data_IF_092718939474
#
_entry.id   IF_092718939474
#
_cell.length_a   1.000
_cell.length_b   1.000
_cell.length_c   1.000
_cell.angle_alpha   90.00
_cell.angle_beta   90.00
_cell.angle_gamma   90.00
#
_symmetry.space_group_name_H-M   'P 1'
#
loop_
_entity.id
_entity.type
_entity.pdbx_description
1 polymer ?
#
# COMPACT_ATOMS: atom_id res chain seq x y z
N UNK A 1 3.29 -3.98 13.50
CA UNK A 1 3.17 -2.89 13.01
C UNK A 1 4.31 -1.79 13.64
N UNK A 2 4.17 -1.33 15.32
CA UNK A 2 5.39 -0.40 15.97
C UNK A 2 6.55 -0.68 15.13
N UNK A 3 7.05 -1.39 15.21
CA UNK A 3 8.35 -2.00 14.64
C UNK A 3 8.56 -2.03 13.24
N UNK A 4 7.92 -1.85 12.47
CA UNK A 4 7.45 -1.73 10.92
C UNK A 4 7.64 -0.42 10.93
N UNK A 5 6.81 0.44 11.45
CA UNK A 5 6.85 1.92 11.53
C UNK A 5 7.73 2.28 11.52
N UNK A 6 8.91 2.02 12.74
CA UNK A 6 9.94 2.89 13.33
C UNK A 6 11.17 2.19 12.18
N UNK A 7 11.32 1.27 11.70
CA UNK A 7 12.07 1.01 10.68
C UNK A 7 12.04 1.49 8.97
N UNK A 8 11.05 2.35 9.12
CA UNK A 8 10.66 2.80 7.71
C UNK A 8 10.42 4.38 7.50
N UNK A 9 11.53 5.16 7.07
CA UNK A 9 11.56 6.03 6.81
C UNK A 9 10.27 7.34 6.56
N UNK A 10 9.78 6.42 5.76
CA UNK A 10 8.29 7.33 5.21
C UNK A 10 7.38 7.41 6.13
N UNK A 11 7.57 6.95 7.30
CA UNK A 11 6.32 7.21 8.48
C UNK A 11 7.02 8.77 9.45
N UNK A 12 8.45 8.96 8.91
CA UNK A 12 8.86 10.12 9.71
C UNK A 12 7.89 11.12 9.87
N UNK A 13 8.02 12.15 11.09
CA UNK A 13 6.98 13.01 11.03
C UNK A 13 7.47 14.43 9.93
N UNK A 14 8.65 14.49 9.46
CA UNK A 14 9.03 15.61 9.04
C UNK A 14 8.90 15.13 7.72
N UNK A 15 8.47 14.12 6.54
CA UNK A 15 8.02 13.81 5.50
C UNK A 15 6.20 13.97 5.03
N UNK A 16 6.00 14.24 3.80
CA UNK A 16 5.36 14.50 3.44
C UNK A 16 3.99 13.75 3.79
N UNK A 17 2.87 14.82 4.28
CA UNK A 17 1.38 14.11 4.91
C UNK A 17 0.86 12.76 3.86
N UNK A 18 0.47 12.16 4.79
CA UNK A 18 -0.48 10.94 4.05
C UNK A 18 -1.31 11.79 2.88
N UNK A 19 -1.31 11.20 1.79
CA UNK A 19 -2.27 11.34 0.83
C UNK A 19 -3.42 10.16 0.06
N UNK A 20 -4.80 10.65 0.91
CA UNK A 20 -5.84 9.75 0.41
C UNK A 20 -5.56 9.29 -1.21
N UNK A 21 -5.69 8.02 -1.59
CA UNK A 21 -6.08 7.64 -2.92
C UNK A 21 -7.64 7.15 -3.76
N UNK A 22 -7.50 6.91 -5.05
CA UNK A 22 -9.18 7.36 -5.09
C UNK A 22 -9.42 5.63 -5.08
N UNK A 23 -10.83 5.51 -4.08
CA UNK A 23 -11.40 4.43 -3.64
C UNK A 23 -12.02 3.74 -5.08
N UNK A 24 -11.87 2.42 -5.27
CA UNK A 24 -12.43 1.96 -6.25
C UNK A 24 -13.79 0.81 -5.71
N UNK A 25 -13.09 0.51 -4.05
CA UNK A 25 -14.06 -0.10 -3.14
C UNK A 25 -14.67 0.58 -2.21
N UNK A 26 -15.77 0.88 -1.89
CA UNK A 26 -16.00 1.67 -0.55
C UNK A 26 -16.01 0.94 1.00
N UNK A 27 -15.84 -0.25 0.88
CA UNK A 27 -15.82 -1.19 1.58
C UNK A 27 -13.42 -1.03 1.83
N UNK A 28 -13.25 -0.74 1.32
CA UNK A 28 -11.75 -0.47 1.64
C UNK A 28 -11.13 0.85 1.45
N UNK A 29 -10.22 1.41 2.11
CA UNK A 29 -9.81 2.54 2.36
C UNK A 29 -8.17 2.37 1.95
N UNK A 30 -7.74 3.10 0.91
CA UNK A 30 -6.36 3.69 0.53
C UNK A 30 -5.49 4.64 0.41
N UNK A 31 -4.39 4.70 1.40
CA UNK A 31 -3.75 6.09 1.10
C UNK A 31 -2.22 5.83 0.65
N UNK A 32 -1.61 6.50 0.70
CA UNK A 32 -0.15 6.88 0.08
C UNK A 32 0.65 7.42 1.68
N UNK A 33 1.65 7.05 1.97
CA UNK A 33 2.72 7.98 2.80
C UNK A 33 3.95 8.02 1.63
N UNK A 34 4.04 9.36 0.84
CA UNK A 34 4.82 10.07 0.01
C UNK A 34 6.08 9.66 1.17
N UNK A 35 7.44 9.26 0.27
CA UNK A 35 8.75 8.86 0.67
C UNK A 35 9.45 9.69 0.09
N UNK A 36 10.83 10.00 0.29
CA UNK A 36 11.48 11.24 -0.24
C UNK A 36 11.96 10.60 -1.67
N UNK A 37 12.08 9.10 -2.14
CA UNK A 37 12.06 8.85 -3.67
C UNK A 37 10.48 8.19 -3.98
N UNK A 38 10.42 7.27 -4.81
CA UNK A 38 9.41 6.83 -4.90
C UNK A 38 9.60 5.21 -4.32
N UNK A 39 10.55 4.69 -4.20
CA UNK A 39 11.14 3.54 -3.27
C UNK A 39 10.72 3.62 -2.20
N UNK A 40 10.48 4.59 -1.36
CA UNK A 40 10.50 4.39 -0.23
C UNK A 40 8.95 4.86 0.24
N UNK A 41 8.38 5.05 -0.95
CA UNK A 41 6.75 5.51 -0.78
C UNK A 41 5.89 4.09 -0.06
N UNK A 42 5.12 4.00 1.15
CA UNK A 42 4.30 3.44 1.41
C UNK A 42 2.85 3.16 1.21
N UNK A 43 2.29 2.53 0.55
CA UNK A 43 0.77 2.36 -0.01
C UNK A 43 0.28 1.58 1.00
N UNK A 44 -1.03 1.98 1.60
CA UNK A 44 -1.87 1.72 2.72
C UNK A 44 -3.04 1.30 1.78
N UNK A 45 -3.26 0.04 2.25
CA UNK A 45 -5.33 -0.37 1.91
C UNK A 45 -5.40 -1.35 3.18
N UNK A 46 -6.33 -1.02 3.67
CA UNK A 46 -7.61 -1.31 4.67
C UNK A 46 -8.61 -1.82 4.12
N UNK A 47 -8.96 -2.86 4.33
CA UNK A 47 -10.72 -3.07 4.76
C UNK A 47 -11.12 -2.55 6.08
N UNK A 48 -12.69 -2.70 5.77
CA UNK A 48 -13.41 -2.02 6.91
C UNK A 48 -14.74 -2.46 6.96
N UNK A 49 -14.44 -3.67 6.22
CA UNK A 49 -15.45 -5.00 6.59
C UNK A 49 -15.41 -6.67 6.60
N UNK A 50 -16.44 -6.91 7.58
CA UNK A 50 -16.01 -8.28 7.73
C UNK A 50 -16.04 -9.39 6.96
N UNK A 51 -16.35 -8.91 5.18
CA UNK A 51 -15.89 -10.13 4.27
C UNK A 51 -15.17 -9.29 3.43
N UNK A 52 -14.33 -10.09 2.64
CA UNK A 52 -13.27 -9.72 1.87
C UNK A 52 -13.77 -9.23 0.68
N UNK A 53 -12.65 -8.20 0.41
CA UNK A 53 -12.93 -7.94 -0.45
C UNK A 53 -12.46 -7.16 -1.87
N UNK A 54 -12.17 -7.05 -2.46
CA UNK A 54 -11.01 -6.76 -3.91
C UNK A 54 -11.18 -5.39 -3.82
N UNK A 55 -9.58 -5.01 -4.01
CA UNK A 55 -9.51 -3.42 -3.98
C UNK A 55 -8.13 -3.18 -5.19
N UNK A 56 -7.84 -2.21 -6.29
CA UNK A 56 -7.16 -1.97 -6.73
C UNK A 56 -6.07 -0.40 -6.25
N UNK A 57 -5.04 -0.61 -5.86
CA UNK A 57 -4.42 0.26 -5.64
C UNK A 57 -3.65 0.57 -7.22
N UNK A 58 -3.88 2.19 -7.12
CA UNK A 58 -2.99 2.80 -8.57
C UNK A 58 -1.59 3.01 -7.84
N UNK A 59 -0.68 2.51 -8.80
CA UNK A 59 0.82 2.78 -8.53
C UNK A 59 1.52 3.51 -9.35
N UNK A 60 2.59 4.30 -9.43
CA UNK A 60 3.21 5.35 -9.97
C UNK A 60 3.96 4.17 -10.95
N UNK A 61 4.00 4.95 -12.43
CA UNK A 61 4.93 4.29 -13.34
C UNK A 61 6.14 4.11 -13.45
N UNK A 62 7.05 4.32 -12.22
CA UNK A 62 8.35 4.29 -11.38
C UNK A 62 8.11 2.73 -11.23
N UNK A 63 7.31 2.32 -10.85
CA UNK A 63 7.19 1.15 -9.42
C UNK A 63 6.89 -0.47 -10.68
N UNK A 64 6.84 0.28 -11.74
CA UNK A 64 6.24 -1.07 -12.90
C UNK A 64 7.44 -2.18 -13.04
N UNK A 65 8.33 -2.36 -12.68
CA UNK A 65 9.68 -2.80 -12.84
C UNK A 65 10.39 -3.84 -11.23
N UNK A 66 9.39 -3.33 -10.42
CA UNK A 66 9.71 -3.87 -8.95
C UNK A 66 8.70 -4.73 -8.51
N UNK A 67 9.16 -5.27 -7.70
CA UNK A 67 7.68 -6.11 -7.19
C UNK A 67 7.38 -5.02 -5.88
N UNK A 68 6.15 -5.41 -5.29
CA UNK A 68 5.86 -4.83 -3.94
C UNK A 68 6.22 -5.92 -2.78
N UNK A 69 6.27 -5.32 -1.68
CA UNK A 69 6.57 -5.82 -0.37
C UNK A 69 5.16 -5.72 0.43
N UNK A 70 4.55 -6.40 0.61
CA UNK A 70 3.56 -6.13 1.75
C UNK A 70 4.54 -6.84 3.16
N UNK A 71 4.93 -5.28 3.82
CA UNK A 71 5.59 -5.08 5.03
C UNK A 71 5.06 -5.65 6.19
N UNK A 72 3.62 -6.00 6.17
CA UNK A 72 2.65 -6.51 7.33
C UNK A 72 2.84 -7.65 7.02
N UNK A 73 2.66 -8.58 6.35
CA UNK A 73 2.66 -10.10 5.68
C UNK A 73 3.51 -10.79 5.40
N UNK A 74 4.82 -9.70 5.06
CA UNK A 74 5.99 -10.27 4.72
C UNK A 74 6.43 -11.16 2.88
N UNK A 75 4.90 -10.77 2.47
CA UNK A 75 4.70 -11.24 1.03
C UNK A 75 5.19 -10.19 -0.28
N UNK A 76 5.54 -10.80 -1.20
CA UNK A 76 5.51 -10.40 -2.28
C UNK A 76 4.23 -10.05 -3.48
N UNK A 77 3.75 -9.18 -3.71
CA UNK A 77 2.73 -8.96 -4.81
C UNK A 77 2.98 -8.20 -5.94
N UNK A 78 3.05 -9.14 -7.13
CA UNK A 78 3.12 -8.62 -8.68
C UNK A 78 1.94 -7.85 -9.27
N UNK A 79 2.35 -6.64 -9.44
CA UNK A 79 1.40 -5.80 -10.39
C UNK A 79 0.50 -6.48 -11.54
N UNK A 80 -0.39 -6.12 -11.28
CA UNK A 80 -2.17 -6.79 -12.59
C UNK A 80 -2.01 -6.40 -13.75
N UNK A 81 -1.37 -4.62 -13.83
CA UNK A 81 -1.39 -4.01 -14.92
C UNK A 81 -0.28 -2.90 -14.97
N UNK A 82 0.33 -2.57 -15.87
CA UNK A 82 1.02 -1.11 -15.91
C UNK A 82 0.80 0.20 -14.45
N UNK A 83 -0.25 -0.05 -13.99
CA UNK A 83 0.10 0.78 -12.87
C UNK A 83 -1.16 0.62 -11.94
N UNK A 84 -1.05 -0.91 -11.52
CA UNK A 84 -2.45 -1.02 -11.04
C UNK A 84 -2.21 -2.61 -10.39
N UNK A 85 -2.41 -2.78 -8.79
CA UNK A 85 -2.40 -3.80 -8.17
C UNK A 85 -3.69 -4.59 -7.26
N UNK A 86 -4.48 -5.82 -7.66
CA UNK A 86 -5.67 -5.74 -7.34
C UNK A 86 -5.30 -6.86 -6.11
N UNK A 87 -5.69 -6.52 -5.24
CA UNK A 87 -5.45 -7.29 -3.73
C UNK A 87 -6.54 -7.72 -3.10
N UNK A 88 -7.19 -8.76 -3.10
CA UNK A 88 -8.11 -9.49 -2.18
C UNK A 88 -7.57 -9.25 -0.61
N UNK A 89 -8.67 -8.45 -0.36
CA UNK A 89 -8.33 -8.18 1.37
C UNK A 89 -9.53 -9.24 2.50
N UNK A 90 -8.68 -9.91 3.19
CA UNK A 90 -9.40 -10.93 4.12
C UNK A 90 -10.00 -9.69 4.84
N UNK A 91 -11.51 -10.44 5.78
CA UNK A 91 -12.37 -9.54 6.79
C UNK A 91 -11.11 -9.00 7.53
N UNK A 92 -11.40 -7.28 7.93
CA UNK A 92 -10.39 -6.43 8.60
C UNK A 92 -8.78 -6.41 8.26
N UNK A 93 -8.62 -6.71 7.26
CA UNK A 93 -6.76 -7.17 6.62
C UNK A 93 -6.78 -5.51 6.37
N UNK A 94 -5.11 -5.56 6.66
CA UNK A 94 -4.52 -4.23 6.49
C UNK A 94 -3.40 -4.78 5.47
N UNK A 95 -2.85 -3.39 4.43
CA UNK A 95 -1.55 -4.77 4.06
C UNK A 95 -0.59 -3.12 3.88
N UNK A 96 0.52 -3.42 3.80
CA UNK A 96 1.24 -1.86 3.97
C UNK A 96 2.64 -2.18 2.25
N UNK A 97 2.25 -1.70 1.28
CA UNK A 97 2.93 -1.94 0.31
C UNK A 97 3.84 -1.36 -0.26
N UNK A 98 5.58 -1.75 -0.06
CA UNK A 98 6.70 -0.74 -0.60
C UNK A 98 7.11 -1.06 -1.91
N UNK A 99 7.97 -0.58 -3.03
CA UNK A 99 9.21 -1.55 -4.04
C UNK A 99 9.66 -1.52 -3.18
N UNK A 100 9.95 -2.90 -3.67
CA UNK A 100 11.17 -3.68 -3.29
C UNK A 100 12.44 -3.84 -3.86
#
# INVERSE_FOLDING_TARGET
MIGIRQSQQAFDPGNRPLQPMRRDNPAVVSALIPGKGTEDSIYLLANLSEKSHRAVAEIPDSAQDSPLIDLIGGKQLAAISKNKIEILLGPYQAVWLQQG
#
